data_IF_241036764994
#
_entry.id   IF_241036764994
#
_cell.length_a   1.000
_cell.length_b   1.000
_cell.length_c   1.000
_cell.angle_alpha   90.00
_cell.angle_beta   90.00
_cell.angle_gamma   90.00
#
_symmetry.space_group_name_H-M   'P 1'
#
loop_
_entity.id
_entity.type
_entity.pdbx_description
1 polymer ?
#
# COMPACT_ATOMS: atom_id res chain seq x y z
N UNK A 1 -36.64 6.51 73.06
CA UNK A 1 -36.72 4.92 72.67
C UNK A 1 -37.22 4.90 71.18
N UNK A 2 -35.93 4.39 70.40
CA UNK A 2 -36.51 4.09 68.96
C UNK A 2 -37.54 2.81 68.82
N UNK A 3 -38.55 3.15 68.22
CA UNK A 3 -39.46 2.34 68.19
C UNK A 3 -39.45 1.37 67.08
N UNK A 4 -38.39 0.29 67.55
CA UNK A 4 -38.52 -0.50 66.42
C UNK A 4 -39.65 -1.33 65.87
N UNK A 5 -40.58 -1.52 66.73
CA UNK A 5 -41.55 -2.51 66.41
C UNK A 5 -42.68 -1.56 65.47
N UNK A 6 -42.70 -0.57 65.78
CA UNK A 6 -43.47 0.64 64.53
C UNK A 6 -42.90 0.87 63.60
N UNK A 7 -41.42 1.15 63.39
CA UNK A 7 -40.63 0.82 61.52
C UNK A 7 -40.85 -0.74 60.94
N UNK A 8 -40.68 -1.48 61.81
CA UNK A 8 -40.92 -2.77 61.44
C UNK A 8 -42.26 -2.86 60.76
N UNK A 9 -43.58 -2.47 61.54
CA UNK A 9 -44.82 -2.25 61.19
C UNK A 9 -45.27 -1.70 59.71
N UNK A 10 -44.36 -0.16 59.42
CA UNK A 10 -44.45 0.65 58.84
C UNK A 10 -44.15 -0.15 57.29
N UNK A 11 -42.66 -0.31 57.59
CA UNK A 11 -42.10 -1.52 56.63
C UNK A 11 -42.84 -2.55 56.04
N UNK A 12 -43.49 -3.46 56.94
CA UNK A 12 -44.70 -4.62 56.95
C UNK A 12 -45.70 -4.10 55.62
N UNK A 13 -46.37 -3.02 55.85
CA UNK A 13 -47.68 -2.23 55.44
C UNK A 13 -47.20 -1.91 53.62
N UNK A 14 -46.05 -1.47 53.83
CA UNK A 14 -45.49 -0.59 52.35
C UNK A 14 -45.12 -1.88 51.69
N UNK A 15 -44.41 -3.11 52.41
CA UNK A 15 -43.88 -4.34 51.38
C UNK A 15 -44.56 -5.63 52.09
N UNK A 16 -46.10 -6.03 52.11
CA UNK A 16 -46.59 -6.68 52.59
C UNK A 16 -46.59 -8.04 51.88
N UNK A 17 -46.24 -8.08 50.54
CA UNK A 17 -46.01 -9.42 49.95
C UNK A 17 -44.49 -9.69 49.85
N UNK A 18 -43.66 -8.99 50.32
CA UNK A 18 -42.27 -9.22 50.56
C UNK A 18 -41.90 -10.70 51.56
N UNK A 19 -40.72 -11.63 51.46
CA UNK A 19 -40.53 -12.36 52.78
C UNK A 19 -40.02 -11.81 53.92
N UNK A 20 -39.88 -12.22 54.85
CA UNK A 20 -39.83 -11.77 55.86
C UNK A 20 -38.09 -11.37 55.85
N UNK A 21 -37.41 -12.69 55.42
CA UNK A 21 -35.81 -12.33 55.12
C UNK A 21 -35.64 -11.09 54.34
N UNK A 22 -36.21 -11.01 53.24
CA UNK A 22 -36.19 -9.41 52.19
C UNK A 22 -36.38 -8.45 52.72
N UNK A 23 -37.57 -7.89 54.00
CA UNK A 23 -38.03 -7.23 54.48
C UNK A 23 -36.85 -7.13 55.39
N UNK A 24 -36.11 -7.81 56.07
CA UNK A 24 -35.14 -7.65 57.12
C UNK A 24 -33.95 -7.32 56.69
N UNK A 25 -33.23 -7.76 55.72
CA UNK A 25 -32.51 -7.23 54.37
C UNK A 25 -32.36 -5.64 54.77
N UNK A 26 -33.60 -5.37 53.85
CA UNK A 26 -33.94 -3.88 53.16
C UNK A 26 -34.31 -3.20 54.91
N UNK A 27 -34.15 -3.79 56.26
CA UNK A 27 -34.11 -2.81 57.23
C UNK A 27 -32.44 -2.44 57.81
N UNK A 28 -32.15 -3.35 57.50
CA UNK A 28 -30.42 -3.25 57.89
C UNK A 28 -30.20 -2.54 57.25
N UNK A 29 -29.97 -2.60 55.85
CA UNK A 29 -29.52 -1.65 54.75
C UNK A 29 -29.00 -0.11 54.93
N UNK A 30 -31.39 -0.04 55.10
CA UNK A 30 -31.88 1.23 55.16
C UNK A 30 -31.84 1.83 56.30
N UNK A 31 -31.81 1.65 57.58
CA UNK A 31 -32.10 2.32 59.03
C UNK A 31 -30.96 1.51 59.67
N UNK A 32 -30.41 2.74 59.84
CA UNK A 32 -28.74 2.96 60.90
C UNK A 32 -28.90 2.21 62.17
N UNK A 33 -30.14 2.13 62.59
CA UNK A 33 -29.80 1.56 64.26
C UNK A 33 -30.48 0.16 63.88
N UNK A 34 -31.10 0.00 62.66
CA UNK A 34 -31.09 -2.08 62.87
C UNK A 34 -29.77 -2.09 62.47
N UNK A 35 -29.22 -1.67 61.83
CA UNK A 35 -27.61 -1.86 61.56
C UNK A 35 -26.85 -2.45 63.03
N UNK A 36 -27.17 -0.79 63.20
CA UNK A 36 -26.60 -0.87 65.01
C UNK A 36 -27.06 -2.05 65.69
N UNK A 37 -28.01 -2.20 65.55
CA UNK A 37 -28.58 -3.33 67.03
C UNK A 37 -28.97 -4.73 66.35
N UNK A 38 -29.02 -5.06 65.01
CA UNK A 38 -28.89 -6.51 64.85
C UNK A 38 -27.46 -6.72 63.81
N UNK A 39 -26.59 -6.00 63.53
CA UNK A 39 -25.02 -6.26 61.92
C UNK A 39 -25.46 -7.13 61.52
N UNK A 40 -24.87 -8.26 61.53
CA UNK A 40 -25.32 -9.35 60.59
C UNK A 40 -26.35 -10.31 60.76
N UNK A 41 -26.88 -10.39 61.75
CA UNK A 41 -27.82 -11.16 62.77
C UNK A 41 -29.32 -11.38 61.76
N UNK A 42 -29.01 -11.56 60.50
CA UNK A 42 -30.65 -11.35 59.64
C UNK A 42 -31.53 -12.39 59.96
N UNK A 43 -31.24 -13.60 60.33
CA UNK A 43 -32.10 -14.49 60.95
C UNK A 43 -32.66 -13.96 62.15
N UNK A 44 -32.32 -13.37 63.46
CA UNK A 44 -32.25 -13.21 64.35
C UNK A 44 -33.94 -11.36 64.00
N UNK A 45 -33.52 -10.91 63.32
CA UNK A 45 -34.08 -9.97 62.97
C UNK A 45 -35.80 -10.12 61.75
N UNK A 46 -35.47 -11.54 60.95
CA UNK A 46 -36.40 -12.08 60.49
C UNK A 46 -37.57 -12.47 61.04
N UNK A 47 -36.92 -13.13 62.46
CA UNK A 47 -38.26 -13.71 63.66
C UNK A 47 -38.60 -12.68 64.17
N UNK A 48 -38.50 -11.79 64.08
CA UNK A 48 -39.00 -10.23 64.74
C UNK A 48 -39.91 -9.70 63.13
N UNK A 49 -39.62 -9.86 62.59
CA UNK A 49 -40.57 -9.30 61.22
C UNK A 49 -41.33 -10.18 61.29
N UNK A 50 -41.10 -11.39 61.57
CA UNK A 50 -42.63 -12.56 61.82
C UNK A 50 -43.51 -12.49 62.55
N UNK A 51 -42.99 -12.19 63.58
CA UNK A 51 -43.68 -12.17 64.86
C UNK A 51 -44.70 -10.48 64.62
N UNK A 52 -44.23 -9.75 64.18
CA UNK A 52 -44.93 -8.37 64.56
C UNK A 52 -46.13 -8.40 63.01
N UNK A 53 -45.61 -9.38 62.14
CA UNK A 53 -46.56 -9.38 60.88
C UNK A 53 -47.53 -10.53 61.55
N UNK A 54 -47.33 -11.87 62.01
CA UNK A 54 -48.51 -12.25 62.56
C UNK A 54 -49.28 -11.88 63.39
N UNK A 55 -48.32 -10.90 64.69
CA UNK A 55 -49.43 -10.29 66.00
C UNK A 55 -50.60 -9.00 64.70
N UNK A 56 -50.10 -8.66 63.81
CA UNK A 56 -51.27 -7.96 63.67
C UNK A 56 -51.50 -8.18 62.41
N UNK A 57 -52.32 -9.89 62.08
CA UNK A 57 -52.95 -10.28 60.78
C UNK A 57 -52.59 -9.28 59.52
N UNK A 58 -50.96 -9.40 58.81
CA UNK A 58 -50.52 -9.04 57.73
C UNK A 58 -50.47 -10.27 56.61
N UNK A 59 -51.86 -10.44 56.07
CA UNK A 59 -51.49 -11.97 55.34
C UNK A 59 -50.70 -11.02 53.96
N UNK A 60 -49.78 -12.47 53.53
CA UNK A 60 -49.28 -12.00 52.19
C UNK A 60 -50.15 -12.85 50.82
N UNK A 61 -50.49 -12.24 49.80
CA UNK A 61 -51.33 -12.55 48.74
C UNK A 61 -50.31 -13.61 47.82
N UNK A 62 -50.71 -15.41 48.52
CA UNK A 62 -49.78 -16.41 48.19
C UNK A 62 -49.85 -16.17 46.05
N UNK A 63 -50.85 -15.59 45.76
CA UNK A 63 -50.94 -15.70 44.03
C UNK A 63 -50.21 -14.92 43.62
N UNK A 64 -50.25 -13.85 43.95
CA UNK A 64 -49.16 -12.45 43.57
C UNK A 64 -48.09 -12.84 43.71
N UNK A 65 -47.44 -13.53 44.95
CA UNK A 65 -45.93 -13.97 45.10
C UNK A 65 -45.20 -15.36 44.23
N UNK A 66 -46.57 -15.95 44.00
CA UNK A 66 -45.89 -17.13 42.83
C UNK A 66 -46.06 -16.83 41.39
N UNK A 67 -46.95 -15.97 41.48
CA UNK A 67 -46.98 -14.97 39.96
C UNK A 67 -45.47 -14.07 39.69
N UNK A 68 -45.00 -13.91 40.64
CA UNK A 68 -43.84 -12.87 40.46
C UNK A 68 -42.56 -13.47 40.14
N UNK A 69 -42.66 -14.75 41.33
CA UNK A 69 -41.47 -15.49 41.10
C UNK A 69 -41.28 -16.38 40.02
N UNK A 70 -42.39 -16.51 39.26
CA UNK A 70 -42.47 -17.62 37.94
C UNK A 70 -41.98 -16.03 36.89
N UNK A 71 -42.06 -14.83 37.04
CA UNK A 71 -41.87 -13.99 36.13
C UNK A 71 -40.54 -13.46 36.18
N UNK A 72 -40.09 -13.38 37.23
CA UNK A 72 -38.71 -12.82 37.50
C UNK A 72 -37.97 -14.15 37.40
N UNK A 73 -38.15 -15.44 37.26
CA UNK A 73 -37.82 -16.94 37.12
C UNK A 73 -37.62 -16.71 35.25
N UNK A 74 -38.63 -16.36 34.49
CA UNK A 74 -38.68 -16.40 33.21
C UNK A 74 -37.45 -15.36 32.94
N UNK A 75 -37.73 -14.10 33.39
CA UNK A 75 -36.65 -12.76 32.73
C UNK A 75 -35.53 -13.31 33.20
N UNK A 76 -35.00 -13.93 34.73
CA UNK A 76 -33.69 -14.44 34.69
C UNK A 76 -32.43 -15.43 33.52
N UNK A 77 -33.96 -16.33 32.80
CA UNK A 77 -33.45 -17.48 31.98
C UNK A 77 -32.99 -16.66 30.35
N UNK A 78 -34.51 -16.05 30.19
CA UNK A 78 -34.11 -15.19 29.11
C UNK A 78 -32.97 -14.20 29.04
N UNK A 79 -32.95 -13.51 30.38
CA UNK A 79 -31.36 -12.99 30.17
C UNK A 79 -30.12 -13.31 29.96
N UNK A 80 -30.32 -14.93 30.78
CA UNK A 80 -28.93 -15.55 30.38
C UNK A 80 -28.46 -16.25 28.67
N UNK A 81 -30.43 -16.59 28.59
CA UNK A 81 -29.98 -16.63 27.15
C UNK A 81 -30.18 -15.46 25.68
N UNK A 82 -30.22 -14.20 26.18
CA UNK A 82 -29.51 -13.24 25.28
C UNK A 82 -28.14 -13.23 25.85
N UNK A 83 -27.69 -13.39 26.85
CA UNK A 83 -26.06 -12.82 27.26
C UNK A 83 -25.60 -13.92 26.63
N UNK A 84 -26.09 -15.22 26.41
CA UNK A 84 -25.23 -16.51 25.30
C UNK A 84 -25.56 -16.00 24.15
N UNK A 85 -26.05 -15.53 23.42
CA UNK A 85 -26.52 -15.77 22.26
C UNK A 85 -25.56 -14.61 21.79
N UNK A 86 -25.23 -13.35 22.55
CA UNK A 86 -24.57 -12.08 22.60
C UNK A 86 -22.76 -12.51 22.47
N UNK A 87 -22.81 -13.80 23.42
CA UNK A 87 -21.42 -13.89 23.58
C UNK A 87 -21.29 -14.82 22.08
N UNK A 88 -22.33 -15.76 22.22
CA UNK A 88 -21.93 -16.91 21.10
C UNK A 88 -21.59 -15.92 19.71
N UNK A 89 -22.55 -14.91 19.41
CA UNK A 89 -22.09 -13.72 18.42
C UNK A 89 -20.55 -13.10 18.04
N UNK A 90 -20.82 -12.66 19.69
CA UNK A 90 -19.30 -12.21 19.39
C UNK A 90 -18.03 -13.23 19.01
N UNK A 91 -18.52 -14.58 19.77
CA UNK A 91 -17.73 -15.50 18.90
C UNK A 91 -17.10 -15.90 17.72
N UNK A 92 -18.31 -15.50 17.53
CA UNK A 92 -19.05 -16.40 15.65
C UNK A 92 -17.83 -15.13 15.18
N UNK A 93 -18.19 -13.73 15.22
CA UNK A 93 -17.34 -12.76 14.40
C UNK A 93 -16.04 -13.12 14.72
N UNK A 94 -15.59 -13.39 16.09
CA UNK A 94 -13.92 -13.22 16.41
C UNK A 94 -13.64 -14.70 15.23
N UNK A 95 -14.15 -15.80 15.32
CA UNK A 95 -14.26 -16.73 14.49
C UNK A 95 -13.88 -16.58 12.99
N UNK A 96 -15.17 -16.08 12.47
CA UNK A 96 -14.89 -15.59 10.79
C UNK A 96 -13.83 -14.63 10.32
N UNK A 97 -13.53 -13.64 11.35
CA UNK A 97 -12.24 -13.18 11.53
C UNK A 97 -11.11 -13.51 11.37
N UNK A 98 -10.84 -14.58 12.79
CA UNK A 98 -9.77 -15.44 12.57
C UNK A 98 -9.18 -16.25 11.29
N UNK A 99 -10.51 -16.65 10.75
CA UNK A 99 -10.88 -17.85 9.50
C UNK A 99 -10.09 -16.92 8.26
N UNK A 100 -10.36 -15.32 8.11
CA UNK A 100 -9.83 -14.68 6.95
C UNK A 100 -8.80 -14.12 7.18
N UNK A 101 -8.05 -14.06 8.40
CA UNK A 101 -6.88 -13.90 8.46
C UNK A 101 -5.88 -15.57 8.21
N UNK A 102 -6.13 -16.22 8.79
CA UNK A 102 -5.56 -17.76 8.38
C UNK A 102 -5.76 -17.94 6.74
N UNK A 103 -6.73 -17.51 6.46
CA UNK A 103 -6.85 -17.66 4.97
C UNK A 103 -6.14 -16.87 4.13
N UNK A 104 -5.71 -15.64 4.54
CA UNK A 104 -5.26 -14.57 3.99
C UNK A 104 -3.51 -14.84 4.61
N UNK A 105 -3.16 -15.36 5.42
CA UNK A 105 -1.53 -15.88 5.36
C UNK A 105 -1.30 -17.02 4.52
N UNK A 106 -2.81 -17.69 4.69
CA UNK A 106 -2.25 -19.06 3.45
C UNK A 106 -1.98 -19.12 2.40
N UNK A 107 -2.56 -17.68 1.63
CA UNK A 107 -2.46 -17.12 0.62
C UNK A 107 -1.08 -16.53 0.22
N UNK A 108 -0.92 -15.17 1.05
CA UNK A 108 0.81 -15.30 1.12
C UNK A 108 1.75 -15.98 1.59
N UNK A 109 1.83 -17.18 2.25
CA UNK A 109 2.38 -18.22 2.18
C UNK A 109 2.52 -19.06 0.96
N UNK A 110 1.77 -19.29 0.05
CA UNK A 110 1.07 -20.10 -1.44
C UNK A 110 1.85 -19.11 -2.24
N UNK A 111 1.92 -17.58 -2.33
CA UNK A 111 2.20 -16.73 -3.11
C UNK A 111 3.74 -16.59 -3.07
N UNK A 112 4.56 -16.58 -1.55
CA UNK A 112 5.59 -16.49 -1.47
C UNK A 112 6.47 -17.82 -1.70
N UNK A 113 5.79 -19.13 -1.51
CA UNK A 113 6.23 -20.38 -2.26
C UNK A 113 6.03 -20.65 -3.63
N UNK A 114 5.33 -19.90 -4.43
CA UNK A 114 5.36 -19.71 -5.64
C UNK A 114 6.26 -19.03 -6.25
N UNK A 115 6.74 -17.39 -5.56
CA UNK A 115 7.84 -16.58 -5.87
C UNK A 115 8.93 -17.59 -5.94
N UNK A 116 8.94 -18.35 -4.29
CA UNK A 116 10.15 -18.88 -3.98
C UNK A 116 10.82 -20.00 -5.07
N UNK A 117 9.37 -21.24 -6.06
CA UNK A 117 9.67 -22.12 -6.91
C UNK A 117 9.45 -21.09 -8.12
N UNK A 118 8.76 -20.34 -8.53
CA UNK A 118 9.04 -19.08 -9.65
C UNK A 118 10.35 -18.75 -9.47
N UNK A 119 11.63 -19.76 -10.05
CA UNK A 119 12.84 -19.16 -10.32
C UNK A 119 12.61 -17.44 -10.92
N UNK A 120 12.66 -16.17 -9.79
CA UNK A 120 12.79 -15.04 -10.12
C UNK A 120 13.62 -15.13 -11.37
N UNK A 121 13.03 -14.37 -12.25
CA UNK A 121 14.36 -14.79 -13.88
C UNK A 121 15.44 -13.73 -12.94
N UNK A 122 16.05 -14.77 -12.18
CA UNK A 122 17.89 -14.39 -12.45
C UNK A 122 18.24 -13.93 -13.46
N UNK A 123 18.55 -12.80 -13.50
CA UNK A 123 19.41 -12.14 -14.39
C UNK A 123 20.89 -12.87 -13.80
N UNK A 124 21.38 -14.04 -14.14
CA UNK A 124 22.72 -14.90 -13.72
C UNK A 124 23.87 -14.04 -14.36
N UNK A 125 24.01 -12.44 -13.56
CA UNK A 125 24.54 -11.78 -13.81
C UNK A 125 25.55 -11.81 -13.00
N UNK A 126 26.79 -12.74 -14.19
CA UNK A 126 27.83 -12.95 -12.94
C UNK A 126 28.15 -13.58 -11.51
N UNK A 127 28.24 -14.82 -11.33
CA UNK A 127 28.45 -15.42 -9.98
C UNK A 127 29.95 -14.73 -9.78
N UNK A 128 30.18 -13.87 -8.74
CA UNK A 128 31.57 -13.22 -8.75
C UNK A 128 32.13 -14.72 -8.46
N UNK A 129 33.03 -15.09 -9.09
CA UNK A 129 33.95 -16.26 -8.80
C UNK A 129 34.81 -15.63 -8.14
N UNK A 130 34.57 -15.95 -6.75
CA UNK A 130 35.43 -15.95 -5.66
C UNK A 130 37.26 -16.07 -6.52
N UNK A 131 37.82 -14.77 -6.50
CA UNK A 131 39.01 -14.88 -7.10
C UNK A 131 39.39 -13.52 -8.03
N UNK A 132 38.54 -13.30 -8.75
CA UNK A 132 38.83 -12.26 -9.70
C UNK A 132 39.00 -10.46 -9.21
N UNK A 133 40.26 -10.41 -9.25
CA UNK A 133 40.76 -8.70 -8.47
C UNK A 133 39.71 -7.48 -9.40
N UNK A 134 38.66 -8.04 -10.52
CA UNK A 134 38.42 -7.01 -11.30
C UNK A 134 36.72 -6.91 -10.39
N UNK A 135 36.01 -6.16 -10.38
CA UNK A 135 35.20 -5.86 -9.59
C UNK A 135 34.13 -5.70 -11.04
N UNK A 136 33.03 -5.99 -10.85
CA UNK A 136 31.87 -6.28 -11.45
C UNK A 136 30.48 -5.59 -11.00
N UNK A 137 30.06 -4.53 -12.06
CA UNK A 137 29.02 -3.93 -11.74
C UNK A 137 27.73 -4.55 -12.91
N UNK A 138 26.72 -3.83 -12.62
CA UNK A 138 25.84 -3.70 -13.06
C UNK A 138 24.91 -2.75 -13.38
N UNK A 139 24.70 -1.91 -14.95
CA UNK A 139 24.06 -0.75 -14.89
C UNK A 139 22.73 -0.75 -14.58
N UNK A 140 21.88 0.23 -13.88
CA UNK A 140 20.45 0.25 -14.37
C UNK A 140 19.93 1.69 -14.82
N UNK A 141 19.57 1.88 -15.57
CA UNK A 141 19.58 3.25 -16.51
C UNK A 141 17.59 3.00 -16.30
N UNK A 142 16.85 3.84 -16.06
CA UNK A 142 15.78 4.53 -15.47
C UNK A 142 15.53 5.21 -16.82
N UNK A 143 13.91 4.70 -17.53
CA UNK A 143 13.83 5.40 -18.75
C UNK A 143 11.82 5.77 -18.55
N UNK A 144 11.45 6.63 -18.13
CA UNK A 144 9.81 7.08 -18.23
C UNK A 144 9.31 8.38 -18.21
N UNK A 145 8.05 8.74 -17.80
CA UNK A 145 7.57 10.08 -17.77
C UNK A 145 8.46 11.03 -19.03
N UNK A 146 8.35 10.13 -20.17
CA UNK A 146 8.01 11.02 -21.49
C UNK A 146 6.87 11.93 -22.09
N UNK A 147 5.90 11.34 -22.01
CA UNK A 147 4.74 11.95 -22.52
C UNK A 147 4.71 12.73 -23.71
N UNK A 148 5.25 11.79 -24.71
CA UNK A 148 5.71 11.78 -26.31
C UNK A 148 4.83 12.90 -26.72
N UNK A 149 3.32 13.35 -26.59
CA UNK A 149 2.32 13.82 -27.51
C UNK A 149 2.30 15.36 -26.78
N UNK A 150 2.73 15.70 -25.73
CA UNK A 150 2.38 16.75 -24.49
C UNK A 150 2.70 18.08 -25.15
N UNK A 151 2.07 18.51 -25.20
CA UNK A 151 1.87 20.29 -25.53
C UNK A 151 2.57 20.99 -24.55
N UNK A 152 3.91 21.52 -24.13
CA UNK A 152 4.33 22.40 -23.38
C UNK A 152 4.70 23.74 -23.98
N UNK A 153 3.88 25.13 -23.95
CA UNK A 153 3.79 26.42 -24.52
C UNK A 153 4.44 27.31 -23.48
N UNK A 154 5.76 27.59 -23.66
CA UNK A 154 6.90 28.25 -22.86
C UNK A 154 6.37 29.50 -22.25
N UNK A 155 5.44 30.63 -22.59
CA UNK A 155 4.78 31.59 -22.03
C UNK A 155 3.58 30.76 -21.19
N UNK A 156 3.28 30.07 -21.58
CA UNK A 156 2.14 29.72 -20.44
C UNK A 156 2.51 29.02 -19.06
N UNK A 157 3.66 28.82 -18.91
CA UNK A 157 4.41 28.26 -17.91
C UNK A 157 6.10 29.02 -17.31
N UNK A 158 5.48 30.75 -17.55
CA UNK A 158 6.77 31.77 -17.14
C UNK A 158 8.07 31.07 -17.82
N UNK A 159 8.02 30.52 -18.63
CA UNK A 159 9.15 30.27 -19.41
C UNK A 159 10.32 29.14 -18.87
N UNK A 160 9.71 28.47 -18.40
CA UNK A 160 10.81 27.69 -17.57
C UNK A 160 10.92 26.21 -18.29
N UNK A 161 10.27 26.15 -19.44
CA UNK A 161 10.00 25.06 -20.23
C UNK A 161 9.28 25.35 -21.60
N UNK A 162 10.07 24.65 -22.60
CA UNK A 162 9.14 23.91 -23.81
C UNK A 162 8.79 22.24 -24.29
N UNK A 163 8.02 22.16 -24.53
CA UNK A 163 7.52 20.39 -24.93
C UNK A 163 7.01 20.42 -26.00
N UNK A 164 7.62 19.50 -27.40
CA UNK A 164 6.56 19.30 -28.70
C UNK A 164 7.80 17.81 -28.99
N UNK A 165 6.53 17.03 -30.15
CA UNK A 165 7.29 15.68 -29.98
C UNK A 165 8.84 15.98 -30.54
N UNK A 166 9.27 16.90 -31.41
CA UNK A 166 10.74 17.16 -31.90
C UNK A 166 11.59 17.41 -30.84
N UNK A 167 11.10 18.22 -29.77
CA UNK A 167 11.27 18.27 -28.51
C UNK A 167 11.43 16.84 -27.90
N UNK A 168 10.51 16.05 -27.60
CA UNK A 168 10.95 14.72 -27.08
C UNK A 168 11.79 14.04 -27.82
N UNK A 169 11.95 14.02 -29.30
CA UNK A 169 12.86 13.00 -29.98
C UNK A 169 14.18 13.43 -29.87
N UNK A 170 14.65 14.65 -29.79
CA UNK A 170 15.60 15.20 -29.19
C UNK A 170 16.31 14.70 -28.05
N UNK A 171 15.57 14.83 -26.65
CA UNK A 171 15.66 14.26 -25.53
C UNK A 171 15.88 13.04 -25.48
N UNK A 172 15.33 12.26 -26.22
CA UNK A 172 15.66 10.51 -26.31
C UNK A 172 16.61 10.37 -26.30
N UNK A 173 16.83 11.33 -27.86
CA UNK A 173 18.36 11.25 -28.67
C UNK A 173 19.73 11.35 -27.72
N UNK A 174 19.14 12.00 -26.92
CA UNK A 174 20.45 12.63 -25.94
C UNK A 174 20.37 11.98 -24.72
N UNK A 175 19.52 10.90 -24.56
CA UNK A 175 19.28 10.45 -23.31
C UNK A 175 19.95 9.05 -23.57
N UNK A 176 19.75 9.03 -24.77
CA UNK A 176 20.36 7.26 -25.31
C UNK A 176 21.91 7.34 -25.50
N UNK A 177 22.54 8.14 -26.04
CA UNK A 177 23.60 8.73 -25.84
C UNK A 177 24.71 9.05 -24.80
N UNK A 178 23.45 9.80 -23.91
CA UNK A 178 24.12 10.16 -22.55
C UNK A 178 25.00 8.71 -21.74
N UNK A 179 23.56 8.05 -21.90
CA UNK A 179 23.85 6.96 -21.42
C UNK A 179 25.13 5.67 -21.65
N UNK A 180 24.85 5.67 -23.06
CA UNK A 180 26.26 4.95 -23.34
C UNK A 180 27.78 5.48 -22.94
N UNK A 181 27.80 7.02 -23.25
CA UNK A 181 28.76 7.68 -22.19
C UNK A 181 29.17 7.81 -21.25
N UNK A 182 28.34 7.57 -20.23
CA UNK A 182 28.15 7.38 -18.46
C UNK A 182 28.55 5.71 -18.71
N UNK A 183 28.13 4.64 -19.07
CA UNK A 183 28.39 3.67 -19.25
C UNK A 183 29.97 3.47 -19.34
N UNK A 184 29.91 3.96 -20.22
CA UNK A 184 31.40 4.05 -20.79
C UNK A 184 32.39 4.85 -20.01
N UNK A 185 32.43 5.94 -18.90
CA UNK A 185 32.75 6.30 -17.72
C UNK A 185 33.12 5.46 -16.66
N UNK A 186 31.75 4.90 -16.33
CA UNK A 186 31.95 3.85 -15.19
C UNK A 186 32.85 2.56 -15.50
N UNK A 187 33.05 2.28 -16.46
CA UNK A 187 33.84 1.15 -17.07
C UNK A 187 35.37 1.35 -16.86
N UNK A 188 35.80 2.91 -16.23
CA UNK A 188 37.01 3.00 -16.12
C UNK A 188 37.32 2.56 -14.92
N UNK A 189 36.39 2.40 -14.07
CA UNK A 189 36.52 1.75 -12.62
C UNK A 189 36.31 0.55 -11.87
N UNK A 190 34.74 0.07 -12.96
CA UNK A 190 34.19 -1.11 -12.72
C UNK A 190 34.07 -2.23 -13.87
N UNK A 191 34.31 -3.33 -14.24
CA UNK A 191 33.60 -3.99 -15.49
C UNK A 191 32.26 -4.08 -15.38
N UNK A 192 31.18 -3.31 -15.92
CA UNK A 192 30.24 -3.21 -16.54
C UNK A 192 29.77 -3.94 -18.27
N UNK A 193 29.50 -5.16 -17.60
CA UNK A 193 28.98 -6.03 -18.97
C UNK A 193 27.18 -6.56 -18.94
N UNK A 194 27.16 -5.74 -18.11
CA UNK A 194 25.05 -6.06 -17.87
C UNK A 194 24.73 -4.76 -17.43
N UNK A 195 23.47 -4.43 -18.01
CA UNK A 195 22.41 -3.56 -18.07
C UNK A 195 20.89 -3.60 -18.28
N UNK A 196 20.26 -3.19 -16.60
CA UNK A 196 18.96 -3.37 -16.83
C UNK A 196 18.83 -2.06 -16.94
N UNK A 197 17.64 -2.24 -18.03
CA UNK A 197 17.06 -0.82 -18.33
C UNK A 197 15.51 -0.88 -18.85
N UNK A 198 14.82 -0.24 -17.17
CA UNK A 198 13.96 0.16 -17.00
C UNK A 198 12.81 1.09 -17.60
N UNK A 199 12.34 0.67 -18.66
CA UNK A 199 10.85 1.81 -18.88
C UNK A 199 9.58 1.68 -17.87
N UNK A 200 9.29 2.63 -17.22
CA UNK A 200 8.70 2.70 -16.30
C UNK A 200 7.58 3.32 -16.59
N UNK A 201 6.78 3.88 -17.66
CA UNK A 201 5.57 3.93 -17.72
C UNK A 201 5.58 5.70 -18.25
N UNK A 202 4.58 5.96 -18.17
CA UNK A 202 4.34 7.53 -19.04
C UNK A 202 5.04 8.09 -19.83
N UNK A 203 5.02 6.95 -21.31
CA UNK A 203 5.57 7.34 -22.37
C UNK A 203 4.84 7.89 -23.36
N UNK A 204 3.75 8.09 -23.26
CA UNK A 204 2.54 8.66 -23.92
C UNK A 204 1.38 9.66 -22.48
N UNK A 205 1.30 11.13 -23.46
CA UNK A 205 0.06 11.68 -22.63
C UNK A 205 -0.93 11.08 -22.37
N UNK A 206 -1.72 10.77 -23.13
CA UNK A 206 -2.56 9.54 -23.19
C UNK A 206 -3.57 11.06 -23.39
N UNK A 207 -5.39 10.44 -22.60
CA UNK A 207 -6.35 10.84 -22.55
C UNK A 207 -7.13 10.93 -21.41
N UNK A 208 -6.08 10.98 -19.95
CA UNK A 208 -6.95 10.74 -18.97
C UNK A 208 -7.44 11.79 -18.44
N UNK A 209 -7.37 12.93 -19.41
CA UNK A 209 -8.30 14.05 -18.92
C UNK A 209 -8.46 14.94 -20.20
N UNK A 210 -9.93 15.21 -19.97
CA UNK A 210 -10.64 15.75 -21.36
C UNK A 210 -10.00 16.64 -22.38
N UNK A 211 -9.31 17.68 -21.29
CA UNK A 211 -8.61 18.74 -21.81
C UNK A 211 -7.56 18.04 -22.97
N UNK A 212 -6.81 17.10 -22.42
CA UNK A 212 -5.35 16.86 -23.17
C UNK A 212 -6.25 16.03 -25.03
N UNK A 213 -7.52 15.92 -24.70
CA UNK A 213 -7.63 15.34 -26.45
C UNK A 213 -7.84 17.03 -27.49
N UNK A 214 -7.39 18.14 -27.00
CA UNK A 214 -7.34 19.57 -27.72
C UNK A 214 -5.94 19.96 -27.37
N UNK A 215 -5.15 19.68 -26.33
CA UNK A 215 -3.96 20.05 -25.79
C UNK A 215 -2.94 19.24 -26.61
N UNK A 216 -2.67 17.52 -26.83
CA UNK A 216 -1.89 17.53 -27.32
C UNK A 216 -1.33 18.07 -28.30
N UNK A 217 -0.07 17.28 -29.31
CA UNK A 217 -0.29 17.38 -30.89
C UNK A 217 -0.42 16.61 -31.45
N UNK A 218 -0.62 15.16 -31.31
CA UNK A 218 -1.19 14.30 -31.93
C UNK A 218 -2.21 13.09 -31.26
N UNK A 219 -2.60 11.83 -31.77
CA UNK A 219 -3.40 11.00 -31.28
C UNK A 219 -2.55 10.29 -30.56
N UNK A 220 -3.13 9.35 -29.30
CA UNK A 220 -2.01 7.95 -28.50
C UNK A 220 -1.90 7.47 -29.39
N UNK A 221 -2.90 6.37 -30.52
CA UNK A 221 -1.92 5.66 -31.15
C UNK A 221 -1.21 6.11 -32.26
N UNK A 222 -0.95 7.52 -32.72
CA UNK A 222 0.46 7.82 -33.35
C UNK A 222 1.29 8.18 -32.53
N UNK A 223 1.31 8.87 -31.14
CA UNK A 223 2.11 8.88 -30.50
C UNK A 223 2.96 7.59 -30.00
N UNK A 224 1.94 6.18 -29.64
CA UNK A 224 2.50 5.01 -29.81
C UNK A 224 3.43 4.36 -30.60
N UNK A 225 3.42 4.90 -32.07
CA UNK A 225 4.20 4.61 -33.22
C UNK A 225 5.81 5.45 -32.92
N UNK A 226 5.23 6.46 -32.81
CA UNK A 226 6.69 7.09 -32.62
C UNK A 226 7.48 6.75 -30.90
N UNK A 227 6.51 6.56 -29.91
CA UNK A 227 7.53 6.04 -29.06
C UNK A 227 8.30 4.93 -29.48
N UNK A 228 7.56 4.06 -30.22
CA UNK A 228 8.02 2.77 -30.50
C UNK A 228 8.97 2.62 -31.24
N UNK A 229 9.14 3.53 -32.27
CA UNK A 229 10.59 3.45 -33.18
C UNK A 229 11.46 4.63 -32.19
N UNK A 230 11.31 5.41 -31.64
CA UNK A 230 12.48 6.01 -30.59
C UNK A 230 12.87 4.74 -29.97
N UNK A 231 11.75 3.83 -29.21
CA UNK A 231 12.84 2.86 -28.66
C UNK A 231 13.16 2.26 -29.10
N UNK A 232 12.63 1.65 -30.25
CA UNK A 232 13.68 0.45 -31.47
C UNK A 232 14.93 1.21 -31.70
N UNK A 233 15.27 2.11 -32.03
CA UNK A 233 16.73 2.98 -32.50
C UNK A 233 16.93 3.05 -31.50
N UNK A 234 17.16 3.71 -30.03
CA UNK A 234 17.34 3.31 -28.68
C UNK A 234 17.95 2.37 -28.12
N UNK A 235 17.63 1.20 -28.57
CA UNK A 235 17.96 -0.43 -28.10
C UNK A 235 19.00 -0.47 -29.27
N UNK A 236 18.25 -0.56 -30.32
CA UNK A 236 19.44 -0.82 -31.34
C UNK A 236 20.93 0.11 -31.03
N UNK A 237 21.03 1.68 -30.82
CA UNK A 237 21.81 1.75 -30.50
C UNK A 237 23.16 1.13 -29.22
N UNK A 238 21.72 1.30 -28.16
CA UNK A 238 22.72 0.41 -27.05
C UNK A 238 23.15 -1.25 -27.30
N UNK A 239 22.76 -1.66 -28.19
CA UNK A 239 23.02 -2.74 -28.81
C UNK A 239 24.19 -2.78 -29.50
N UNK A 240 24.58 -1.46 -29.93
CA UNK A 240 26.09 -1.76 -30.97
C UNK A 240 27.40 -1.54 -29.92
N UNK A 241 27.25 -1.46 -28.63
CA UNK A 241 27.92 -1.68 -27.52
C UNK A 241 28.24 -3.47 -27.43
N UNK A 242 29.06 -3.93 -27.37
CA UNK A 242 29.45 -5.30 -27.66
C UNK A 242 30.15 -5.53 -26.11
N UNK A 243 30.68 -4.51 -25.09
CA UNK A 243 31.11 -5.10 -23.97
C UNK A 243 29.93 -5.28 -23.25
N UNK A 244 28.25 -5.05 -23.39
CA UNK A 244 27.24 -5.52 -22.97
C UNK A 244 26.80 -6.91 -23.70
N UNK A 245 27.33 -7.82 -22.40
CA UNK A 245 26.69 -8.93 -22.76
C UNK A 245 25.31 -9.39 -21.95
N UNK A 246 24.82 -9.23 -21.60
CA UNK A 246 23.36 -8.87 -21.11
C UNK A 246 22.49 -7.76 -21.03
N UNK A 247 21.64 -7.48 -21.68
CA UNK A 247 20.68 -6.15 -21.22
C UNK A 247 19.05 -7.12 -20.70
N UNK A 248 18.43 -6.22 -19.68
CA UNK A 248 17.29 -6.90 -19.64
C UNK A 248 16.47 -5.59 -19.23
N UNK A 249 15.72 -5.61 -20.15
CA UNK A 249 14.56 -4.46 -20.42
C UNK A 249 13.67 -4.75 -19.54
N UNK A 250 13.21 -4.37 -18.68
CA UNK A 250 11.71 -3.58 -17.99
C UNK A 250 11.05 -2.98 -18.64
N UNK A 251 9.62 -3.67 -19.08
CA UNK A 251 8.74 -3.06 -19.26
C UNK A 251 7.57 -2.95 -18.38
N UNK A 252 7.07 -1.92 -17.96
CA UNK A 252 6.05 -1.10 -17.06
C UNK A 252 4.98 -0.19 -17.18
N UNK A 253 3.81 -0.07 -17.06
CA UNK A 253 3.16 0.89 -17.89
C UNK A 253 2.46 2.31 -16.74
N UNK A 254 2.51 3.35 -17.36
CA UNK A 254 2.07 4.16 -16.98
C UNK A 254 0.76 4.59 -16.38
N UNK A 255 0.14 5.83 -15.95
CA UNK A 255 -1.17 6.08 -15.58
C UNK A 255 -1.70 6.84 -16.95
N UNK A 256 -1.23 7.41 -17.49
CA UNK A 256 -1.13 8.38 -19.20
C UNK A 256 -1.52 7.21 -19.81
N UNK A 257 -0.97 6.30 -20.19
CA UNK A 257 -1.14 5.26 -21.43
C UNK A 257 -2.48 4.32 -21.31
N UNK A 258 -2.84 4.25 -20.41
CA UNK A 258 -4.47 3.50 -20.70
C UNK A 258 -5.34 3.95 -21.39
N UNK A 259 -5.98 2.82 -21.95
CA UNK A 259 -7.08 3.05 -22.76
C UNK A 259 -8.62 3.16 -22.01
N UNK A 260 -8.41 2.84 -20.87
CA UNK A 260 -9.98 3.03 -20.37
C UNK A 260 -9.88 4.65 -19.39
N UNK A 261 -11.25 5.07 -19.13
CA UNK A 261 -11.96 6.00 -18.57
C UNK A 261 -11.52 5.98 -17.00
N UNK A 262 -10.97 5.32 -16.33
CA UNK A 262 -11.37 4.72 -15.04
C UNK A 262 -9.94 3.90 -15.25
N UNK A 263 -9.09 4.02 -14.14
CA UNK A 263 -7.79 2.92 -13.73
C UNK A 263 -8.49 1.89 -13.74
N UNK A 264 -7.39 0.75 -14.41
CA UNK A 264 -8.27 -0.96 -13.80
C UNK A 264 -7.32 -1.44 -12.47
N UNK A 265 -7.48 -2.34 -11.64
CA UNK A 265 -6.76 -2.23 -10.78
C UNK A 265 -5.85 -3.26 -11.16
N UNK A 266 -7.01 -4.83 -12.11
CA UNK A 266 -6.29 -5.86 -11.96
C UNK A 266 -5.66 -6.24 -13.40
N UNK A 267 -5.77 -5.52 -14.34
CA UNK A 267 -5.20 -5.54 -16.05
C UNK A 267 -5.16 -4.58 -16.55
N UNK A 268 -4.40 -3.71 -15.13
CA UNK A 268 -3.79 -2.32 -15.95
C UNK A 268 -2.94 -2.24 -17.27
N UNK A 269 -1.97 -3.53 -17.30
CA UNK A 269 -0.90 -3.58 -18.19
C UNK A 269 -1.61 -4.18 -19.55
N UNK A 270 -2.78 -4.59 -19.35
CA UNK A 270 -3.35 -5.18 -20.84
C UNK A 270 -4.16 -3.79 -21.61
N UNK A 271 -4.50 -2.89 -20.18
CA UNK A 271 -5.64 -1.71 -20.93
C UNK A 271 -4.42 -0.63 -21.18
N UNK A 272 -3.21 -0.80 -21.60
CA UNK A 272 -2.37 0.32 -21.33
C UNK A 272 -2.27 0.28 -23.20
N UNK A 273 -1.50 1.30 -23.99
CA UNK A 273 -1.06 1.85 -25.23
C UNK A 273 0.43 1.13 -25.02
N UNK A 274 1.27 1.30 -23.96
CA UNK A 274 2.32 0.90 -23.77
C UNK A 274 2.95 -0.50 -23.91
N UNK A 275 1.68 -0.99 -22.90
CA UNK A 275 2.07 -2.68 -23.09
C UNK A 275 1.80 -2.93 -24.37
N UNK A 276 1.37 -2.59 -25.74
CA UNK A 276 1.85 -2.98 -27.00
C UNK A 276 3.07 -2.95 -27.74
N UNK A 277 2.73 -1.69 -27.26
CA UNK A 277 4.48 -1.20 -27.26
C UNK A 277 5.83 -1.95 -27.30
N UNK A 278 6.08 -2.29 -25.34
CA UNK A 278 6.27 -3.01 -25.18
C UNK A 278 7.07 -4.63 -25.81
N UNK A 279 5.27 -5.41 -25.85
CA UNK A 279 5.20 -6.48 -26.38
C UNK A 279 5.31 -7.03 -27.91
N UNK A 280 5.23 -5.52 -29.00
CA UNK A 280 6.22 -5.29 -30.03
C UNK A 280 7.71 -5.09 -30.32
N UNK A 281 8.26 -4.90 -29.12
CA UNK A 281 9.97 -4.64 -29.07
C UNK A 281 9.96 -5.91 -28.94
N UNK A 282 9.19 -6.93 -27.98
CA UNK A 282 9.56 -8.05 -27.60
C UNK A 282 10.00 -8.75 -28.67
N UNK A 283 9.00 -8.61 -29.66
CA UNK A 283 8.85 -9.69 -31.06
C UNK A 283 10.05 -9.13 -31.91
N UNK A 284 10.08 -7.59 -32.26
CA UNK A 284 11.48 -7.75 -32.92
C UNK A 284 12.61 -8.01 -32.70
N UNK A 285 13.14 -7.45 -31.33
CA UNK A 285 14.13 -7.87 -30.91
C UNK A 285 14.47 -9.82 -30.52
N UNK A 286 13.21 -10.64 -30.66
CA UNK A 286 12.80 -12.05 -30.47
C UNK A 286 14.69 -12.73 -30.76
N UNK A 287 15.24 -11.66 -31.82
CA UNK A 287 16.73 -12.90 -32.52
C UNK A 287 17.74 -12.18 -31.46
N UNK A 288 17.86 -11.54 -31.02
CA UNK A 288 18.75 -10.46 -30.26
C UNK A 288 19.18 -11.76 -28.94
N UNK A 289 19.94 -12.37 -28.35
CA UNK A 289 20.09 -13.29 -27.60
C UNK A 289 20.78 -12.57 -25.96
N UNK A 290 21.33 -11.20 -26.06
CA UNK A 290 21.95 -10.23 -25.36
C UNK A 290 20.44 -9.37 -24.63
N UNK A 291 19.78 -9.60 -25.20
CA UNK A 291 18.20 -8.51 -24.81
C UNK A 291 16.91 -9.40 -24.03
N UNK A 292 17.29 -9.61 -23.19
CA UNK A 292 15.87 -10.25 -22.62
C UNK A 292 14.76 -9.24 -21.93
N UNK A 293 13.52 -9.36 -22.33
CA UNK A 293 12.46 -8.68 -21.82
C UNK A 293 11.64 -9.31 -20.60
N UNK A 294 11.31 -8.28 -19.34
CA UNK A 294 10.85 -8.65 -18.57
C UNK A 294 9.49 -7.88 -18.05
N UNK A 295 8.33 -8.20 -18.99
CA UNK A 295 7.14 -7.73 -19.32
C UNK A 295 5.60 -8.52 -18.32
N UNK A 296 5.79 -7.96 -17.20
CA UNK A 296 4.70 -8.89 -16.20
C UNK A 296 3.54 -7.97 -16.01
N UNK A 297 2.45 -8.66 -16.50
CA UNK A 297 1.26 -7.96 -16.48
C UNK A 297 0.67 -7.11 -14.64
N UNK A 298 1.51 -8.12 -13.83
CA UNK A 298 1.46 -6.99 -12.46
C UNK A 298 2.12 -6.06 -12.00
N UNK A 299 1.84 -5.29 -11.37
CA UNK A 299 2.36 -3.66 -11.04
C UNK A 299 3.12 -3.75 -10.37
N UNK A 300 3.81 -5.01 -10.04
CA UNK A 300 5.13 -4.79 -9.61
C UNK A 300 6.23 -5.84 -10.23
N UNK A 301 7.64 -4.90 -10.96
CA UNK A 301 8.15 -6.26 -11.50
C UNK A 301 9.57 -6.53 -10.74
N UNK A 302 10.05 -7.54 -10.12
CA UNK A 302 11.46 -7.43 -9.25
C UNK A 302 12.59 -8.68 -10.13
N UNK A 303 13.51 -7.84 -10.23
CA UNK A 303 14.96 -8.58 -10.39
C UNK A 303 15.77 -8.77 -9.49
N UNK A 304 16.37 -10.19 -9.93
CA UNK A 304 17.24 -10.18 -8.49
C UNK A 304 18.88 -10.14 -9.40
N UNK A 305 19.46 -8.95 -8.99
CA UNK A 305 20.74 -8.60 -9.29
C UNK A 305 22.25 -8.58 -8.34
N UNK A 306 22.81 -9.54 -8.36
CA UNK A 306 23.78 -10.25 -7.67
C UNK A 306 22.81 -10.83 -6.12
N UNK A 307 23.42 -9.86 -5.40
CA UNK A 307 22.48 -10.27 -4.30
C UNK A 307 20.89 -9.27 -3.56
N UNK A 308 20.93 -8.57 -4.41
CA UNK A 308 19.99 -7.59 -3.99
C UNK A 308 18.29 -7.67 -5.12
N UNK A 309 17.73 -7.44 -4.66
CA UNK A 309 16.12 -7.40 -5.32
C UNK A 309 16.21 -6.28 -5.46
N UNK A 310 15.81 -5.60 -6.61
CA UNK A 310 15.42 -4.60 -7.52
C UNK A 310 13.69 -4.45 -7.98
N UNK A 311 12.95 -3.35 -7.39
CA UNK A 311 11.53 -3.53 -7.58
C UNK A 311 11.17 -2.28 -8.37
N UNK A 312 10.46 -2.47 -9.60
CA UNK A 312 10.30 -1.82 -10.64
C UNK A 312 8.83 -1.31 -10.41
N UNK A 313 8.19 -0.60 -10.48
CA UNK A 313 7.36 0.12 -11.00
C UNK A 313 6.83 1.87 -11.13
N UNK A 314 5.77 1.97 -12.04
CA UNK A 314 5.87 3.60 -12.10
C UNK A 314 5.48 4.46 -10.97
N UNK A 315 4.69 4.07 -10.06
CA UNK A 315 4.71 4.94 -8.72
C UNK A 315 2.93 5.13 -8.84
N UNK A 316 2.25 5.66 -9.37
CA UNK A 316 0.55 6.36 -9.43
C UNK A 316 0.06 5.64 -7.93
N UNK A 317 -0.14 4.70 -7.65
CA UNK A 317 -0.54 3.99 -6.60
C UNK A 317 -0.62 4.85 -5.02
N UNK A 318 1.18 5.76 -5.46
CA UNK A 318 1.41 6.13 -4.25
C UNK A 318 0.55 7.64 -4.02
N UNK A 319 -0.21 7.96 -2.92
CA UNK A 319 -1.00 9.03 -2.91
C UNK A 319 0.27 9.78 -2.47
N UNK A 320 0.42 10.80 -3.20
CA UNK A 320 0.74 11.87 -2.24
C UNK A 320 -0.12 13.44 -2.28
N UNK A 321 -0.48 14.03 -1.21
CA UNK A 321 -1.26 15.62 -1.63
C UNK A 321 -1.05 16.56 -1.16
N UNK A 322 0.39 16.54 -0.50
CA UNK A 322 1.34 17.94 -0.61
C UNK A 322 0.93 18.17 0.97
N UNK A 323 1.65 17.07 1.72
CA UNK A 323 1.32 17.09 3.15
C UNK A 323 3.01 16.92 3.96
N UNK A 324 2.57 17.79 4.84
CA UNK A 324 4.24 17.96 5.75
C UNK A 324 5.18 16.88 5.13
N UNK A 325 6.53 17.08 5.49
CA UNK A 325 7.24 15.75 4.76
C UNK A 325 7.41 15.56 3.22
N UNK A 326 6.55 16.52 2.13
CA UNK A 326 6.88 16.01 0.90
C UNK A 326 6.54 14.94 0.21
N UNK A 327 7.10 14.01 -0.14
CA UNK A 327 7.02 12.93 -1.03
C UNK A 327 7.62 11.47 -0.20
N UNK A 328 8.67 12.53 0.70
CA UNK A 328 9.37 11.36 1.54
C UNK A 328 8.49 10.31 2.17
N UNK A 329 7.21 10.74 2.90
CA UNK A 329 6.75 10.08 4.12
C UNK A 329 5.70 9.00 3.17
N UNK A 330 5.00 9.65 1.98
CA UNK A 330 4.11 8.35 1.19
C UNK A 330 5.38 7.40 0.42
N UNK A 331 6.28 7.73 0.44
CA UNK A 331 7.46 6.60 -0.45
C UNK A 331 7.89 5.60 0.58
N UNK A 332 7.74 6.30 1.62
CA UNK A 332 8.80 5.06 3.03
C UNK A 332 7.18 4.24 3.15
N UNK A 333 6.22 5.09 3.41
CA UNK A 333 4.90 4.04 3.74
C UNK A 333 4.64 3.15 2.73
N UNK A 334 4.62 3.82 1.40
CA UNK A 334 4.32 2.60 0.77
C UNK A 334 5.52 1.82 0.40
N UNK A 335 7.01 1.59 0.40
CA UNK A 335 7.79 0.67 0.27
C UNK A 335 7.61 0.16 1.38
N UNK A 336 7.56 0.34 2.80
CA UNK A 336 7.45 -0.37 3.36
C UNK A 336 6.15 -1.72 3.86
N UNK A 337 5.09 -0.95 3.09
CA UNK A 337 3.81 -2.07 2.93
C UNK A 337 3.82 -2.85 1.96
N UNK A 338 4.58 -2.38 1.11
CA UNK A 338 5.37 -3.57 -0.49
C UNK A 338 5.89 -4.46 0.22
N UNK A 339 7.35 -4.08 1.02
CA UNK A 339 8.13 -5.04 1.73
C UNK A 339 7.69 -6.18 2.09
N UNK A 340 6.34 -6.05 2.87
CA UNK A 340 5.63 -7.58 3.66
C UNK A 340 5.37 -7.73 3.06
N UNK A 341 5.09 -7.73 1.58
CA UNK A 341 4.67 -8.82 0.17
C UNK A 341 6.13 -9.80 -0.06
N UNK A 342 6.74 -9.10 -0.51
CA UNK A 342 8.46 -9.67 -1.20
C UNK A 342 8.87 -8.36 -0.93
N UNK A 343 9.94 -8.75 0.22
CA UNK A 343 10.63 -7.51 0.73
C UNK A 343 11.89 -7.41 -0.81
N UNK A 344 12.34 -5.66 -0.89
CA UNK A 344 13.09 -5.39 -2.36
C UNK A 344 14.11 -4.49 -1.27
N UNK A 345 15.33 -4.60 -1.79
CA UNK A 345 16.49 -3.95 -1.47
C UNK A 345 16.42 -2.36 -2.01
N UNK A 346 16.02 -2.46 -3.40
CA UNK A 346 15.65 -0.73 -3.85
C UNK A 346 14.25 -1.00 -4.38
N UNK A 347 13.74 0.11 -4.42
CA UNK A 347 12.56 0.28 -5.24
C UNK A 347 13.14 1.74 -6.66
N UNK A 348 12.59 1.21 -8.00
CA UNK A 348 13.07 1.99 -8.73
C UNK A 348 11.05 2.84 -9.62
N UNK A 349 11.09 4.13 -9.44
CA UNK A 349 9.82 4.36 -9.63
C UNK A 349 9.55 5.81 -10.62
N UNK A 350 8.73 5.87 -11.62
CA UNK A 350 8.39 6.76 -12.09
C UNK A 350 7.06 8.02 -12.10
N UNK A 351 6.77 8.75 -12.63
CA UNK A 351 5.31 9.29 -12.06
C UNK A 351 5.52 10.74 -11.44
N UNK A 352 6.66 10.85 -10.70
CA UNK A 352 6.32 12.33 -10.08
C UNK A 352 7.30 13.33 -10.42
N UNK A 353 7.75 12.85 -12.01
CA UNK A 353 8.59 13.88 -12.41
C UNK A 353 9.84 14.68 -11.78
N UNK A 354 9.93 13.86 -10.42
CA UNK A 354 10.84 14.71 -9.91
C UNK A 354 12.16 13.41 -9.24
N UNK A 355 13.39 14.19 -9.78
CA UNK A 355 14.49 13.11 -9.30
C UNK A 355 14.83 13.12 -8.03
N UNK A 356 14.42 12.00 -7.15
CA UNK A 356 14.35 12.10 -5.59
C UNK A 356 14.91 10.89 -5.19
N UNK A 357 15.99 10.69 -4.31
CA UNK A 357 16.39 10.04 -3.54
C UNK A 357 16.13 9.44 -1.85
N UNK A 358 16.27 8.45 -1.87
CA UNK A 358 15.84 7.56 -0.58
C UNK A 358 17.00 6.79 -0.32
N UNK A 359 17.48 5.93 0.51
CA UNK A 359 18.58 4.87 0.55
C UNK A 359 18.06 3.54 0.06
N UNK A 360 16.68 3.44 -0.41
CA UNK A 360 15.69 2.17 -0.28
C UNK A 360 14.94 2.56 -1.72
N UNK A 361 15.11 3.45 -2.21
CA UNK A 361 14.34 4.04 -3.30
C UNK A 361 14.46 5.03 -4.10
N UNK A 362 14.96 5.03 -5.74
CA UNK A 362 14.97 5.84 -6.82
C UNK A 362 13.87 6.76 -7.38
N UNK A 363 13.23 7.93 -7.26
CA UNK A 363 12.40 8.28 -8.28
C UNK A 363 13.04 8.90 -9.33
N UNK A 364 12.09 8.43 -10.70
CA UNK A 364 13.17 9.25 -11.39
C UNK A 364 12.09 10.30 -11.77
N UNK A 365 13.42 11.03 -12.40
CA UNK A 365 12.61 12.49 -12.96
C UNK A 365 11.95 12.00 -14.53
N UNK A 366 11.58 13.26 -15.14
CA UNK A 366 10.60 13.09 -16.06
C UNK A 366 11.65 13.68 -17.21
N UNK A 367 11.42 13.02 -18.79
CA UNK A 367 11.82 13.86 -20.02
C UNK A 367 10.79 14.92 -20.35
N UNK A 368 9.67 15.16 -20.10
CA UNK A 368 9.06 16.18 -20.60
C UNK A 368 9.45 17.37 -19.77
N UNK A 369 9.46 16.91 -19.17
CA UNK A 369 10.17 17.92 -17.58
C UNK A 369 8.82 19.09 -17.22
N UNK A 370 9.31 20.01 -16.89
CA UNK A 370 8.62 21.44 -15.99
C UNK A 370 7.29 21.62 -16.98
N UNK A 371 5.96 21.09 -16.35
CA UNK A 371 4.64 21.46 -17.38
C UNK A 371 3.77 22.20 -16.53
N UNK A 372 2.50 22.71 -17.38
CA UNK A 372 1.27 23.25 -16.43
C UNK A 372 0.79 22.58 -15.27
N UNK A 373 1.09 21.22 -15.30
CA UNK A 373 0.16 20.48 -13.49
C UNK A 373 1.84 20.91 -12.77
N UNK A 374 2.50 20.67 -13.03
CA UNK A 374 3.77 21.09 -11.89
C UNK A 374 3.77 22.63 -11.44
N UNK A 375 3.61 23.84 -12.43
CA UNK A 375 3.33 25.06 -12.27
C UNK A 375 2.07 24.87 -10.99
N UNK A 376 0.99 24.36 -11.66
CA UNK A 376 -0.11 24.61 -10.98
C UNK A 376 -0.27 24.36 -9.34
N UNK A 377 0.37 22.88 -9.27
CA UNK A 377 1.12 22.46 -7.77
C UNK A 377 1.77 23.18 -7.17
N UNK A 378 2.59 24.17 -7.64
CA UNK A 378 3.79 24.58 -7.19
C UNK A 378 5.13 23.61 -7.23
N UNK A 379 5.13 22.81 -7.79
CA UNK A 379 6.15 22.11 -7.59
C UNK A 379 7.95 22.86 -8.28
N UNK A 380 8.92 22.47 -8.20
CA UNK A 380 10.32 23.14 -8.00
C UNK A 380 10.18 22.54 -9.76
N UNK A 381 11.05 23.60 -10.70
CA UNK A 381 11.61 23.73 -11.63
C UNK A 381 13.07 22.50 -11.47
N UNK A 382 12.84 21.62 -12.50
CA UNK A 382 14.05 20.72 -12.75
C UNK A 382 14.11 20.46 -14.24
N UNK A 383 15.72 20.50 -14.45
CA UNK A 383 16.47 20.41 -15.85
C UNK A 383 15.52 18.58 -15.96
N UNK A 384 15.44 18.36 -16.85
CA UNK A 384 14.48 17.27 -17.72
C UNK A 384 15.86 16.04 -17.48
N UNK A 385 15.82 15.21 -16.66
CA UNK A 385 16.88 13.64 -16.65
C UNK A 385 16.04 12.89 -16.58
N UNK A 386 17.11 11.66 -16.30
CA UNK A 386 16.32 10.22 -16.15
C UNK A 386 17.39 9.92 -15.00
N UNK A 387 17.01 8.79 -14.21
CA UNK A 387 18.16 8.29 -13.04
C UNK A 387 18.79 7.42 -13.84
N UNK A 388 20.18 7.26 -13.12
CA UNK A 388 21.45 6.11 -13.78
C UNK A 388 21.59 5.48 -12.30
N UNK A 389 21.98 3.95 -12.05
CA UNK A 389 22.61 3.61 -10.94
C UNK A 389 23.61 2.37 -11.07
N UNK A 390 24.52 2.16 -10.36
CA UNK A 390 25.65 1.39 -10.75
C UNK A 390 24.96 0.57 -8.81
N UNK A 391 24.74 -0.76 -9.46
CA UNK A 391 25.35 -2.07 -8.35
C UNK A 391 26.38 -2.69 -8.69
N UNK A 392 27.44 -2.16 -7.73
CA UNK A 392 28.44 -2.81 -7.70
C UNK A 392 28.49 -4.50 -6.65
N UNK A 393 28.62 -5.88 -7.43
CA UNK A 393 28.93 -6.95 -7.09
C UNK A 393 28.84 -7.29 -5.72
N UNK A 394 29.93 -6.42 -5.04
CA UNK A 394 30.99 -6.03 -3.79
C UNK A 394 30.16 -5.60 -2.80
N UNK A 395 30.08 -3.92 -3.12
CA UNK A 395 29.53 -3.04 -2.50
C UNK A 395 28.27 -2.43 -2.13
N UNK A 396 27.27 -3.27 -3.21
CA UNK A 396 25.97 -2.91 -3.43
C UNK A 396 25.78 -1.73 -4.08
N UNK A 397 24.61 -0.74 -4.36
CA UNK A 397 24.24 0.39 -4.69
C UNK A 397 25.46 1.81 -4.57
N UNK A 398 26.00 1.77 -5.67
CA UNK A 398 27.28 2.58 -5.61
C UNK A 398 26.76 4.02 -6.17
N UNK A 399 27.54 3.79 -7.73
CA UNK A 399 27.16 5.47 -7.65
C UNK A 399 25.58 5.85 -8.55
N UNK A 400 25.45 6.23 -8.17
CA UNK A 400 23.55 7.35 -8.56
C UNK A 400 24.15 8.82 -9.03
N UNK A 401 23.78 8.58 -10.82
CA UNK A 401 23.84 9.86 -10.85
C UNK A 401 22.74 10.38 -12.16
N UNK A 402 22.18 11.26 -12.66
CA UNK A 402 21.23 11.90 -13.70
C UNK A 402 21.93 12.07 -14.69
N UNK A 403 21.53 11.07 -15.70
CA UNK A 403 21.26 11.26 -17.31
C UNK A 403 20.60 12.53 -17.86
N UNK A 404 21.33 13.60 -18.28
CA UNK A 404 20.84 14.64 -18.67
C UNK A 404 20.04 14.77 -20.05
N UNK A 405 19.01 15.08 -20.44
CA UNK A 405 18.15 14.78 -21.32
C UNK A 405 18.64 16.55 -22.75
N UNK A 406 18.39 16.98 -22.07
CA UNK A 406 18.88 18.46 -22.68
C UNK A 406 20.08 18.67 -23.43
N UNK A 407 21.17 18.03 -23.24
CA UNK A 407 22.56 18.29 -23.56
C UNK A 407 23.20 17.17 -24.68
#
# INVERSE_FOLDING_TARGET
MYDYKNVILETLKKYKNQTDTKIARSLIEQVKEFKNLYGNRIDTLRKRVTEVRNNNNIKRDKKKIKAKVVIEKEFEEDKKSLEFKEDKKTLLEKYKHSVKTVSRLERLLDFKKKIESEKLQSINIGTSKTGSKIEQGCAIALFSDLHFEERIESKKINGFNEFSPEIATKRCTNYFSNLAKRIDKERRDIKIDSLVFASLGDLIHGFIHEEYMSSNYMMPMEASFRVFEILVNGLEFILKDKELKEIKFVGKVGNHSRTTFRPYTTDEALMSYEWSIYKHLENIFKKETRLNFLLDESYFSYIKVYDKICRFHHGHNIQYRGGIGGLTIPLIKYIHRANQQIQADMDFIGHFHTRFNLPNCLVNGSICGFDGYALKIGASPEVPTQQFQILDSRRGFTTNTPILTTE
#
